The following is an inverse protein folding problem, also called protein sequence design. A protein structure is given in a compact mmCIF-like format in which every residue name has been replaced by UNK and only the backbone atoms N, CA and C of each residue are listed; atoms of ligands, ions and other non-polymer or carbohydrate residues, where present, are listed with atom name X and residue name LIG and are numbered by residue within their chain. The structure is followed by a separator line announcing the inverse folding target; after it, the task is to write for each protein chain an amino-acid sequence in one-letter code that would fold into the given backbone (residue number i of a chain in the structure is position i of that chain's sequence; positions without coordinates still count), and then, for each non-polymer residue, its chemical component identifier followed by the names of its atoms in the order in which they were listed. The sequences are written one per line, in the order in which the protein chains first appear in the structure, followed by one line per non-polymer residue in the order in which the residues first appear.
data_IF_041681739622
#
_entry.id   IF_041681739622
#
_cell.length_a   1.000
_cell.length_b   1.000
_cell.length_c   1.000
_cell.angle_alpha   90.00
_cell.angle_beta   90.00
_cell.angle_gamma   90.00
#
_symmetry.space_group_name_H-M   'P 1'
#
loop_
_entity.id
_entity.type
_entity.pdbx_description
1 polymer ?
#
# COMPACT_ATOMS: atom_id res chain seq x y z
N UNK A 1 -7.91 4.96 -22.44
CA UNK A 1 -6.50 4.31 -22.54
C UNK A 1 -5.43 5.19 -21.53
N UNK A 2 -6.12 6.57 -20.89
CA UNK A 2 -4.76 6.88 -20.21
C UNK A 2 -5.21 7.22 -18.75
N UNK A 3 -6.30 6.45 -18.32
CA UNK A 3 -6.74 6.27 -17.03
C UNK A 3 -6.08 5.18 -16.10
N UNK A 4 -6.07 4.12 -16.63
CA UNK A 4 -5.27 3.16 -15.57
C UNK A 4 -4.20 3.23 -14.87
N UNK A 5 -3.17 3.66 -15.58
CA UNK A 5 -1.60 4.17 -14.70
C UNK A 5 -1.68 4.47 -13.88
N UNK A 6 -2.48 5.35 -13.08
CA UNK A 6 -2.30 6.03 -12.17
C UNK A 6 -3.19 5.11 -10.67
N UNK A 7 -4.44 4.11 -11.27
CA UNK A 7 -4.84 3.17 -10.66
C UNK A 7 -3.63 2.02 -10.42
N UNK A 8 -2.90 1.70 -11.54
CA UNK A 8 -1.90 0.69 -11.31
C UNK A 8 -0.84 1.11 -10.53
N UNK A 9 -0.30 2.35 -10.44
CA UNK A 9 0.58 2.93 -9.80
C UNK A 9 -0.01 2.78 -8.04
N UNK A 10 -1.32 2.68 -7.39
CA UNK A 10 -1.45 3.31 -6.11
C UNK A 10 -1.19 1.49 -5.71
N UNK A 11 -2.10 0.71 -6.29
CA UNK A 11 -2.11 -0.65 -6.13
C UNK A 11 -0.28 -1.31 -6.50
N UNK A 12 0.22 -1.10 -7.45
CA UNK A 12 1.75 -1.19 -7.14
C UNK A 12 2.14 -0.68 -5.34
N UNK A 13 1.90 0.61 -5.05
CA UNK A 13 2.64 0.97 -3.78
C UNK A 13 1.74 0.33 -3.27
N UNK A 14 0.74 -0.08 -2.77
CA UNK A 14 0.20 -0.82 -1.96
C UNK A 14 0.81 -2.05 -1.81
N UNK A 15 0.81 -2.87 -2.99
CA UNK A 15 1.81 -4.42 -2.65
C UNK A 15 3.53 -3.77 -1.97
N UNK A 16 3.87 -2.64 -2.43
CA UNK A 16 4.97 -2.11 -1.71
C UNK A 16 4.99 -1.93 -0.64
N UNK A 17 4.24 -1.29 0.21
CA UNK A 17 3.55 -0.84 1.20
C UNK A 17 3.73 -2.50 2.33
N UNK A 18 2.70 -3.60 1.85
CA UNK A 18 2.55 -4.52 2.21
C UNK A 18 3.78 -5.86 2.50
N UNK A 19 4.91 -5.62 1.35
CA UNK A 19 6.01 -5.78 1.94
C UNK A 19 6.93 -5.91 2.70
N UNK A 20 6.97 -4.39 2.64
CA UNK A 20 7.78 -3.81 4.33
C UNK A 20 7.14 -3.94 5.33
N UNK A 21 5.85 -3.91 5.23
CA UNK A 21 4.87 -4.48 6.61
C UNK A 21 5.14 -5.62 6.90
N UNK A 22 4.98 -6.56 6.39
CA UNK A 22 5.09 -8.22 6.34
C UNK A 22 7.05 -8.37 6.74
N UNK A 23 7.61 -7.29 6.17
CA UNK A 23 9.29 -7.38 6.45
C UNK A 23 9.20 -6.97 7.98
N UNK A 24 8.89 -5.59 8.20
CA UNK A 24 8.82 -5.28 9.60
C UNK A 24 8.43 -6.20 10.58
N UNK A 25 7.12 -6.65 10.43
CA UNK A 25 6.89 -8.00 11.39
C UNK A 25 7.73 -9.13 11.42
N UNK A 26 8.44 -9.19 10.00
CA UNK A 26 9.73 -10.53 10.75
C UNK A 26 10.98 -10.02 11.04
N UNK A 27 10.73 -8.42 11.12
CA UNK A 27 12.25 -8.31 11.79
C UNK A 27 11.65 -7.87 13.34
N UNK A 28 10.35 -7.59 13.71
CA UNK A 28 10.26 -7.47 14.92
C UNK A 28 10.00 -8.70 15.65
N UNK A 29 9.97 -9.59 15.26
CA UNK A 29 9.56 -11.43 16.10
C UNK A 29 11.23 -12.00 15.85
N UNK A 30 11.78 -11.47 15.05
CA UNK A 30 13.25 -12.01 15.26
C UNK A 30 13.74 -11.06 16.57
N UNK A 31 14.54 -12.18 17.70
CA UNK A 31 15.36 -11.83 18.66
C UNK A 31 16.54 -12.57 18.39
N UNK A 32 17.63 -12.12 18.78
CA UNK A 32 19.22 -12.15 19.39
C UNK A 32 19.40 -12.83 20.91
N UNK A 33 20.27 -13.20 21.04
CA UNK A 33 20.96 -13.62 21.95
C UNK A 33 22.01 -12.48 22.14
N UNK A 34 21.52 -11.27 22.80
CA UNK A 34 22.90 -10.70 23.17
C UNK A 34 22.86 -9.57 22.12
N UNK A 35 23.41 -8.68 22.18
CA UNK A 35 23.72 -7.30 21.88
C UNK A 35 24.66 -7.28 20.44
N UNK A 36 23.97 -8.03 19.43
CA UNK A 36 24.73 -8.04 17.91
C UNK A 36 23.73 -8.00 16.69
N UNK A 37 22.18 -7.32 17.58
CA UNK A 37 21.01 -6.59 16.00
C UNK A 37 21.67 -5.27 15.85
N UNK A 38 22.16 -4.81 14.46
CA UNK A 38 22.50 -3.69 14.22
C UNK A 38 21.42 -3.02 13.28
N UNK A 39 20.97 -2.08 13.51
CA UNK A 39 19.88 -1.31 13.04
C UNK A 39 20.30 -0.55 12.33
N UNK A 40 21.08 0.18 11.00
CA UNK A 40 21.53 1.48 10.60
C UNK A 40 20.45 1.88 9.47
N UNK A 41 19.94 2.94 9.26
CA UNK A 41 19.53 4.02 8.37
C UNK A 41 19.89 5.54 8.22
N UNK A 42 20.00 5.38 6.83
CA UNK A 42 21.08 6.67 6.02
C UNK A 42 19.95 7.21 5.35
N UNK A 43 20.20 8.23 5.75
CA UNK A 43 18.89 9.48 4.78
C UNK A 43 19.58 9.88 3.55
N UNK A 44 18.51 10.27 2.96
CA UNK A 44 19.32 10.67 1.48
C UNK A 44 20.33 11.95 1.50
N UNK A 45 20.86 12.04 0.41
CA UNK A 45 21.79 12.89 0.76
C UNK A 45 23.01 12.76 1.30
N UNK A 46 23.05 11.87 2.47
CA UNK A 46 24.21 11.40 3.34
C UNK A 46 25.37 10.81 2.41
N UNK A 47 26.51 11.06 2.80
CA UNK A 47 27.78 9.98 2.41
C UNK A 47 27.96 8.82 2.91
N UNK A 48 28.16 7.66 1.81
CA UNK A 48 28.66 6.71 2.53
C UNK A 48 29.82 6.55 3.43
N UNK A 49 31.17 7.13 2.59
CA UNK A 49 32.38 7.55 3.58
C UNK A 49 32.32 8.07 5.02
N UNK A 50 31.23 8.29 5.22
CA UNK A 50 30.88 8.98 6.62
C UNK A 50 30.69 8.28 7.50
N UNK A 51 29.54 7.34 7.11
CA UNK A 51 29.01 5.97 7.46
C UNK A 51 29.82 5.07 8.14
N UNK A 52 30.58 4.04 6.87
CA UNK A 52 31.65 3.52 6.99
C UNK A 52 32.92 3.61 7.85
N UNK A 53 33.11 5.63 8.13
CA UNK A 53 34.02 5.39 8.63
C UNK A 53 33.65 5.50 10.44
N UNK A 54 32.47 5.61 10.62
CA UNK A 54 31.60 5.51 11.95
C UNK A 54 31.49 4.00 12.44
N UNK A 55 31.12 3.19 11.12
CA UNK A 55 31.21 1.58 11.45
C UNK A 55 32.73 1.42 11.60
N UNK A 56 33.99 1.96 11.09
CA UNK A 56 35.23 1.63 11.33
C UNK A 56 35.73 1.86 12.69
N UNK A 57 35.53 2.85 13.14
CA UNK A 57 35.40 3.38 14.60
C UNK A 57 34.40 2.68 15.38
N UNK A 58 33.37 2.31 15.44
CA UNK A 58 32.94 1.19 16.40
C UNK A 58 33.54 -0.14 16.30
N UNK A 59 33.91 -0.51 15.43
CA UNK A 59 34.41 -1.84 15.22
C UNK A 59 35.82 -1.83 16.28
N UNK A 60 36.31 -0.74 16.35
CA UNK A 60 37.39 -0.51 16.88
C UNK A 60 37.52 -0.07 18.17
N UNK A 61 35.95 0.45 19.02
CA UNK A 61 35.71 0.47 20.33
C UNK A 61 34.77 -0.75 20.48
N UNK A 62 34.34 -1.81 19.71
CA UNK A 62 33.78 -3.15 19.99
C UNK A 62 34.82 -3.90 20.15
N UNK A 63 36.42 -3.88 19.97
CA UNK A 63 37.59 -4.74 19.89
C UNK A 63 37.65 -4.89 21.99
N UNK A 64 37.54 -3.55 22.22
CA UNK A 64 37.67 -3.52 23.41
C UNK A 64 36.46 -4.39 24.63
N UNK A 65 35.50 -5.16 23.94
CA UNK A 65 34.75 -5.54 24.91
C UNK A 65 35.12 -6.80 25.68
N UNK A 66 34.95 -7.13 27.11
CA UNK A 66 35.81 -8.40 28.06
C UNK A 66 35.23 -9.72 27.18
N UNK A 67 33.70 -9.62 27.47
CA UNK A 67 33.37 -10.97 26.83
C UNK A 67 33.60 -11.74 25.82
N UNK A 68 34.28 -12.39 25.33
CA UNK A 68 35.09 -13.33 24.33
C UNK A 68 33.82 -13.35 23.21
N UNK A 69 32.39 -14.19 23.46
CA UNK A 69 31.77 -14.34 22.86
C UNK A 69 30.50 -13.04 22.44
N UNK A 70 30.43 -12.06 23.02
CA UNK A 70 29.85 -10.96 22.72
C UNK A 70 30.72 -10.56 21.53
N UNK A 71 31.86 -9.99 21.91
CA UNK A 71 32.60 -9.51 20.86
C UNK A 71 32.97 -10.29 19.49
N UNK A 72 33.00 -11.08 19.72
CA UNK A 72 32.40 -11.96 18.76
C UNK A 72 31.53 -11.79 17.81
N UNK A 73 30.65 -11.31 18.37
CA UNK A 73 28.92 -11.49 17.62
C UNK A 73 29.02 -9.70 17.18
N UNK A 74 29.33 -8.88 17.57
CA UNK A 74 29.66 -7.75 17.64
C UNK A 74 30.62 -7.29 16.46
N UNK A 75 31.68 -7.92 16.47
CA UNK A 75 32.76 -8.10 15.43
C UNK A 75 32.25 -8.41 13.80
N UNK A 76 31.50 -9.32 14.42
CA UNK A 76 30.51 -10.45 12.76
C UNK A 76 29.86 -9.68 12.52
N UNK A 77 28.74 -8.85 13.13
CA UNK A 77 27.56 -7.66 12.75
C UNK A 77 28.59 -6.56 11.97
N UNK A 78 29.03 -6.03 12.94
CA UNK A 78 29.83 -4.93 11.77
C UNK A 78 30.47 -5.20 10.90
N UNK A 79 31.41 -5.94 10.73
CA UNK A 79 31.82 -6.76 9.64
C UNK A 79 30.91 -7.12 8.38
N UNK A 80 30.10 -7.62 8.26
CA UNK A 80 28.73 -7.75 8.03
C UNK A 80 27.43 -6.78 7.11
N UNK A 81 27.63 -5.56 7.72
CA UNK A 81 27.17 -4.42 7.61
C UNK A 81 28.33 -3.49 6.52
N UNK A 82 29.42 -3.72 6.95
CA UNK A 82 30.60 -3.15 6.09
C UNK A 82 30.87 -3.33 4.61
N UNK A 83 30.78 -5.12 4.46
CA UNK A 83 30.24 -5.32 3.30
C UNK A 83 29.35 -5.32 2.39
N UNK A 84 27.95 -4.99 2.78
CA UNK A 84 26.69 -4.81 2.37
C UNK A 84 26.82 -3.23 1.78
N UNK A 85 27.57 -2.50 3.06
CA UNK A 85 27.78 -1.03 2.63
C UNK A 85 28.66 -0.84 1.03
N UNK A 86 29.51 -1.97 0.85
CA UNK A 86 30.26 -1.63 0.03
C UNK A 86 30.00 -2.14 -1.71
N UNK A 87 28.69 -3.02 -1.63
CA UNK A 87 28.19 -2.54 -2.55
C UNK A 87 27.30 -1.61 -2.55
N UNK A 88 27.29 -0.44 -2.18
CA UNK A 88 26.42 0.75 -2.86
C UNK A 88 27.79 2.01 -2.75
N UNK A 89 27.67 2.38 -4.31
CA UNK A 89 28.47 3.44 -4.43
C UNK A 89 27.91 4.62 -3.86
N UNK A 90 26.59 5.19 -3.70
CA UNK A 90 26.03 6.15 -3.11
C UNK A 90 24.98 6.00 -2.51
N UNK A 91 24.42 6.83 -1.29
CA UNK A 91 22.87 6.34 -0.76
C UNK A 91 22.06 6.59 -1.73
N UNK A 92 20.56 5.63 -1.73
CA UNK A 92 19.85 6.19 -2.81
C UNK A 92 19.06 7.32 -2.43
N UNK A 93 18.26 7.91 -3.86
CA UNK A 93 17.15 8.87 -3.71
C UNK A 93 16.26 8.79 -2.17
N UNK A 94 16.22 7.66 -1.70
CA UNK A 94 15.22 7.68 -0.59
C UNK A 94 15.79 7.13 0.69
N UNK A 95 16.82 7.14 0.85
CA UNK A 95 17.76 6.79 1.53
C UNK A 95 18.38 5.14 1.29
N UNK A 96 19.08 4.94 2.32
CA UNK A 96 19.33 3.15 2.56
C UNK A 96 18.80 2.91 4.10
N UNK A 97 18.54 1.28 4.16
CA UNK A 97 18.04 0.66 5.38
C UNK A 97 19.01 -0.81 5.43
N UNK A 98 19.57 -0.51 6.28
CA UNK A 98 20.50 -1.75 6.26
C UNK A 98 19.99 -2.92 8.14
N UNK A 99 19.50 -3.74 7.91
CA UNK A 99 19.42 -4.64 9.58
C UNK A 99 20.49 -6.23 9.10
N UNK A 100 21.59 -5.85 10.22
CA UNK A 100 22.40 -7.19 9.94
C UNK A 100 22.59 -7.84 11.85
N UNK A 101 22.48 -8.91 11.73
CA UNK A 101 22.59 -10.00 13.36
C UNK A 101 22.33 -11.07 13.09
N UNK A 102 22.76 -11.74 13.98
CA UNK A 102 22.50 -12.87 14.24
C UNK A 102 21.51 -13.80 15.25
N UNK A 103 20.54 -13.86 14.52
CA UNK A 103 19.29 -14.71 15.06
C UNK A 103 19.06 -15.91 15.44
N UNK A 104 18.79 -16.90 16.54
CA UNK A 104 18.39 -18.28 16.75
C UNK A 104 17.42 -18.45 16.44
N UNK A 105 17.66 -19.36 15.10
CA UNK A 105 15.85 -19.92 14.57
C UNK A 105 15.33 -20.67 15.67
N UNK A 106 14.06 -21.59 15.55
CA UNK A 106 13.37 -22.30 16.66
C UNK A 106 14.06 -23.87 16.45
N UNK A 107 14.95 -24.10 15.48
CA UNK A 107 15.83 -25.56 15.72
C UNK A 107 16.73 -24.77 16.35
N UNK A 108 17.38 -23.78 17.02
CA UNK A 108 17.84 -23.63 17.83
C UNK A 108 19.42 -22.81 17.27
N UNK A 109 19.64 -23.15 15.97
CA UNK A 109 20.74 -22.79 15.12
C UNK A 109 20.98 -21.42 15.33
N UNK A 110 22.20 -20.73 14.86
CA UNK A 110 22.32 -19.40 14.42
C UNK A 110 22.01 -19.17 12.86
N UNK A 111 21.12 -18.41 12.36
CA UNK A 111 21.15 -17.56 11.14
C UNK A 111 21.51 -16.06 11.43
N UNK A 112 22.73 -15.97 10.24
CA UNK A 112 23.00 -14.41 9.87
C UNK A 112 21.89 -13.96 9.13
N UNK A 113 21.38 -13.23 9.52
CA UNK A 113 20.45 -11.86 8.97
C UNK A 113 20.99 -10.92 8.39
N UNK A 114 20.98 -10.39 6.80
CA UNK A 114 21.43 -9.37 6.08
C UNK A 114 20.58 -9.13 5.55
N UNK A 115 19.76 -8.16 5.70
CA UNK A 115 18.61 -7.31 5.01
C UNK A 115 19.26 -5.63 4.56
N UNK A 116 18.95 -5.44 2.87
CA UNK A 116 19.47 -4.41 3.08
C UNK A 116 18.60 -3.55 1.76
N UNK A 117 17.95 -3.09 1.89
CA UNK A 117 16.61 -2.43 0.69
C UNK A 117 16.87 -0.69 0.59
N UNK A 118 16.11 0.47 -0.49
CA UNK A 118 16.08 1.18 -0.47
C UNK A 118 14.43 1.34 0.11
N UNK A 119 14.17 2.03 1.16
CA UNK A 119 12.62 2.56 1.17
C UNK A 119 11.76 3.54 -0.08
N UNK A 120 10.59 2.99 0.14
CA UNK A 120 9.75 3.67 -0.54
C UNK A 120 9.64 5.14 -0.47
N UNK A 121 9.47 6.04 0.21
CA UNK A 121 9.95 6.87 0.74
C UNK A 121 11.11 7.26 1.28
N UNK A 122 11.54 8.92 1.01
CA UNK A 122 12.64 9.10 1.37
C UNK A 122 12.67 9.53 3.19
N UNK A 123 13.66 8.82 3.92
CA UNK A 123 13.78 8.58 5.41
C UNK A 123 14.43 10.18 5.78
N UNK A 124 14.04 11.00 6.47
CA UNK A 124 14.89 12.30 7.15
C UNK A 124 16.32 11.77 8.39
N UNK A 125 15.23 10.40 8.94
CA UNK A 125 16.22 9.93 10.38
C UNK A 125 17.51 9.29 9.74
N UNK A 126 18.65 9.83 10.35
CA UNK A 126 19.64 8.67 10.43
C UNK A 126 19.82 7.81 12.00
N UNK A 127 19.78 6.56 12.01
CA UNK A 127 19.66 5.83 12.79
C UNK A 127 21.11 4.83 12.97
N UNK A 128 21.87 4.57 13.86
CA UNK A 128 22.59 3.49 14.51
C UNK A 128 22.49 2.92 15.86
N UNK A 129 21.78 1.66 15.89
CA UNK A 129 21.66 1.00 17.17
C UNK A 129 22.21 -0.22 17.15
N UNK A 130 22.78 -0.64 17.98
CA UNK A 130 23.36 -1.72 18.37
C UNK A 130 22.25 -2.85 19.73
N UNK A 131 21.47 -3.72 19.27
CA UNK A 131 20.66 -3.95 20.28
C UNK A 131 20.52 -5.30 20.21
N UNK A 132 19.45 -6.03 20.92
CA UNK A 132 19.26 -7.49 20.77
C UNK A 132 18.03 -7.83 20.11
N UNK A 133 17.41 -6.57 19.23
CA UNK A 133 16.10 -6.27 18.86
C UNK A 133 16.37 -5.45 17.29
N UNK A 134 15.71 -5.75 16.34
CA UNK A 134 15.89 -4.87 14.58
C UNK A 134 14.89 -3.52 15.84
N UNK A 135 15.77 -2.23 15.13
CA UNK A 135 15.01 -0.83 15.78
C UNK A 135 13.71 -0.58 13.90
N UNK A 136 12.38 -1.04 14.26
CA UNK A 136 11.91 -0.66 13.13
C UNK A 136 10.63 0.49 13.10
N UNK A 137 11.34 1.54 14.15
CA UNK A 137 10.58 2.76 14.40
C UNK A 137 10.43 3.31 13.23
N UNK A 138 11.47 3.61 12.58
CA UNK A 138 11.35 4.71 11.62
C UNK A 138 10.95 3.82 10.43
N UNK A 139 10.64 2.69 10.01
CA UNK A 139 10.38 2.28 9.32
C UNK A 139 8.61 2.46 9.01
N UNK A 140 7.90 1.65 10.60
CA UNK A 140 6.46 2.17 10.80
C UNK A 140 6.08 3.53 10.65
N UNK A 141 6.48 4.70 10.88
CA UNK A 141 6.15 5.93 10.29
C UNK A 141 6.51 6.32 9.21
N UNK A 142 7.15 5.24 8.30
CA UNK A 142 7.10 5.49 6.84
C UNK A 142 5.40 5.03 6.41
N UNK A 143 4.81 3.67 6.84
CA UNK A 143 4.16 2.84 6.70
C UNK A 143 2.81 3.74 7.03
N UNK A 144 3.06 5.05 8.15
CA UNK A 144 1.75 5.57 8.20
C UNK A 144 1.43 6.33 7.28
N UNK A 145 0.08 5.91 6.28
CA UNK A 145 -0.10 5.76 4.91
C UNK A 145 -0.66 7.26 4.65
N UNK A 146 -0.10 7.96 4.21
CA UNK A 146 -0.99 9.26 4.57
C UNK A 146 -1.21 9.59 2.91
N UNK A 147 -2.53 9.22 2.71
CA UNK A 147 -3.05 9.71 1.35
C UNK A 147 -3.30 11.56 1.58
N UNK A 148 -2.90 11.74 0.54
CA UNK A 148 -2.88 13.57 0.46
C UNK A 148 -4.18 13.72 -0.04
N UNK A 149 -4.54 14.86 0.97
CA UNK A 149 -6.10 15.06 1.19
C UNK A 149 -5.95 16.56 1.12
N UNK A 150 -7.10 16.91 0.04
CA UNK A 150 -7.06 18.68 -0.10
C UNK A 150 -8.00 19.16 0.50
N UNK A 151 -7.71 20.45 0.70
CA UNK A 151 -9.23 21.06 2.01
C UNK A 151 -9.06 22.49 1.24
N UNK A 152 -10.39 22.64 0.98
CA UNK A 152 -10.83 24.10 0.57
C UNK A 152 -11.74 24.17 2.07
N UNK A 153 -10.94 26.11 2.40
CA UNK A 153 -11.80 26.61 3.14
C UNK A 153 -12.71 27.72 2.72
N UNK A 154 -13.64 27.89 2.68
CA UNK A 154 -14.47 29.20 2.01
C UNK A 154 -14.91 29.72 3.06
N UNK A 155 -14.36 31.46 3.34
CA UNK A 155 -15.46 31.89 4.13
C UNK A 155 -15.94 33.55 3.31
N UNK A 156 -16.16 34.09 4.25
CA UNK A 156 -17.19 35.49 3.50
C UNK A 156 -15.93 36.53 3.55
N UNK A 157 -14.78 36.30 4.42
CA UNK A 157 -13.77 37.01 4.04
C UNK A 157 -12.15 36.60 2.77
N UNK A 158 -12.42 35.21 2.45
CA UNK A 158 -11.43 34.54 2.37
C UNK A 158 -11.65 33.50 2.27
N UNK A 159 -10.63 32.60 1.15
CA UNK A 159 -10.12 31.43 1.10
C UNK A 159 -8.93 31.19 1.35
N UNK A 160 -8.65 29.84 2.13
CA UNK A 160 -7.45 29.02 2.07
C UNK A 160 -7.89 27.28 1.76
N UNK A 161 -6.61 27.02 0.85
CA UNK A 161 -6.03 25.98 0.49
C UNK A 161 -5.25 24.88 1.22
N UNK A 162 -5.02 24.20 1.31
CA UNK A 162 -3.90 23.31 1.89
C UNK A 162 -4.73 21.49 1.89
N UNK A 163 -3.43 21.11 2.48
CA UNK A 163 -3.31 19.72 2.24
C UNK A 163 -3.21 19.10 3.08
N UNK A 164 -3.67 17.88 3.47
CA UNK A 164 -3.60 17.16 5.22
C UNK A 164 -2.65 15.99 4.26
N UNK A 165 -1.40 15.49 4.40
CA UNK A 165 -0.87 13.94 4.69
C UNK A 165 -0.98 13.59 5.92
N UNK A 166 -1.40 12.80 6.34
CA UNK A 166 -1.98 11.97 7.30
C UNK A 166 -1.77 13.05 8.78
N UNK A 167 -0.64 13.00 9.78
CA UNK A 167 -0.21 14.03 11.06
C UNK A 167 0.43 15.32 9.70
N UNK A 168 0.88 15.83 8.98
CA UNK A 168 1.51 16.59 8.65
C UNK A 168 0.19 17.72 7.42
N UNK A 169 0.29 18.89 8.35
CA UNK A 169 -0.59 19.72 7.58
C UNK A 169 0.24 20.84 6.96
N UNK A 170 -0.09 20.93 5.26
CA UNK A 170 0.48 22.16 4.87
C UNK A 170 -1.03 23.28 4.22
N UNK A 171 -0.72 25.04 4.13
CA UNK A 171 -1.17 25.87 4.18
C UNK A 171 -0.60 25.38 2.42
N UNK A 172 -0.82 25.23 1.34
CA UNK A 172 -0.33 26.11 -0.11
C UNK A 172 -0.42 27.28 -0.48
N UNK A 173 -1.75 28.07 -0.27
CA UNK A 173 -2.74 29.12 -0.79
C UNK A 173 -3.25 29.68 0.18
N UNK A 174 -3.48 31.29 0.50
CA UNK A 174 -4.55 31.73 1.08
C UNK A 174 -4.30 33.06 0.46
N UNK A 175 -5.98 33.20 0.28
CA UNK A 175 -6.35 35.14 -0.21
C UNK A 175 -7.63 35.33 0.59
N UNK A 176 -7.33 36.75 0.85
CA UNK A 176 -8.97 37.73 1.30
C UNK A 176 -9.73 38.12 0.10
N UNK A 177 -10.78 38.31 0.16
CA UNK A 177 -11.81 39.04 -0.66
C UNK A 177 -12.73 39.92 0.59
N UNK A 178 -13.04 41.10 0.03
CA UNK A 178 -14.35 41.80 0.63
C UNK A 178 -15.49 41.75 -0.09
N UNK A 179 -16.17 41.51 0.42
CA UNK A 179 -17.61 41.22 -0.38
C UNK A 179 -19.00 41.99 0.29
N UNK A 180 -19.86 42.52 -0.44
CA UNK A 180 -20.59 43.20 0.23
C UNK A 180 -21.34 42.99 1.02
N UNK A 181 -21.83 43.09 2.06
CA UNK A 181 -22.66 42.59 2.94
C UNK A 181 -24.29 42.42 2.44
N UNK A 182 -24.94 42.14 3.59
CA UNK A 182 -26.51 42.57 2.78
C UNK A 182 -26.92 43.10 3.47
N UNK A 183 -27.65 43.96 2.77
CA UNK A 183 -27.57 45.65 3.20
C UNK A 183 -29.70 45.40 2.89
N UNK A 184 -30.44 45.35 4.00
CA UNK A 184 -31.73 45.65 4.16
C UNK A 184 -31.89 47.02 4.13
N UNK A 185 -31.43 48.31 3.83
CA UNK A 185 -31.38 49.56 3.70
C UNK A 185 -31.39 49.84 2.41
N UNK A 186 -32.21 50.35 1.55
CA UNK A 186 -31.35 51.17 0.04
C UNK A 186 -32.93 51.27 -0.75
N UNK A 187 -34.01 51.34 -0.43
CA UNK A 187 -34.93 52.00 -1.31
C UNK A 187 -35.02 51.31 -2.48
N UNK A 188 -35.19 51.93 -3.40
CA UNK A 188 -34.82 51.48 -4.93
C UNK A 188 -33.89 51.02 -5.52
N UNK A 189 -32.85 51.04 -4.90
CA UNK A 189 -31.87 51.06 -5.16
C UNK A 189 -31.48 49.63 -4.81
N UNK A 190 -32.23 48.97 -4.01
CA UNK A 190 -32.26 47.66 -3.43
C UNK A 190 -31.57 46.56 -3.74
N UNK A 191 -32.44 46.74 -4.72
CA UNK A 191 -32.20 45.57 -6.12
C UNK A 191 -30.94 45.56 -6.56
N UNK A 192 -30.50 46.21 -6.79
CA UNK A 192 -29.17 46.82 -7.80
C UNK A 192 -27.61 46.37 -6.96
N UNK A 193 -27.88 46.51 -5.33
CA UNK A 193 -26.76 46.52 -4.73
C UNK A 193 -26.69 44.35 -4.11
N UNK A 194 -28.58 44.23 -4.37
CA UNK A 194 -28.16 42.40 -4.28
C UNK A 194 -27.76 42.10 -5.72
N UNK A 195 -27.75 42.99 -6.89
CA UNK A 195 -27.10 42.23 -8.19
C UNK A 195 -25.93 42.20 -7.84
N UNK A 196 -24.82 43.61 -7.64
CA UNK A 196 -23.80 43.76 -7.50
C UNK A 196 -22.97 42.38 -5.94
N UNK A 197 -24.10 42.52 -5.53
CA UNK A 197 -23.43 41.24 -4.60
C UNK A 197 -23.31 39.68 -4.76
N UNK A 198 -24.28 39.28 -5.43
CA UNK A 198 -24.61 38.20 -5.98
C UNK A 198 -23.66 38.10 -7.18
N UNK A 199 -23.10 39.17 -7.79
CA UNK A 199 -22.31 39.29 -8.75
C UNK A 199 -20.43 39.15 -8.43
N UNK A 200 -20.40 39.54 -7.41
CA UNK A 200 -19.30 39.90 -6.46
C UNK A 200 -19.05 38.08 -5.64
N UNK A 201 -20.20 37.95 -5.69
CA UNK A 201 -19.98 35.80 -5.05
C UNK A 201 -19.72 34.96 -6.15
N UNK A 202 -20.56 35.40 -7.24
CA UNK A 202 -19.94 34.42 -8.07
C UNK A 202 -18.46 34.60 -8.82
N UNK A 203 -17.53 35.95 -9.08
CA UNK A 203 -16.57 35.73 -9.15
C UNK A 203 -16.06 35.67 -8.05
N UNK A 204 -16.43 35.74 -6.95
CA UNK A 204 -15.55 34.52 -5.67
C UNK A 204 -15.35 33.20 -6.05
N UNK A 205 -16.67 32.77 -6.28
CA UNK A 205 -16.27 30.96 -6.47
C UNK A 205 -15.51 30.62 -7.65
N UNK A 206 -15.82 31.82 -8.81
CA UNK A 206 -14.45 31.69 -10.51
C UNK A 206 -13.26 31.52 -9.83
N UNK A 207 -13.01 32.62 -8.61
CA UNK A 207 -11.90 32.79 -8.49
C UNK A 207 -11.42 31.38 -7.46
N UNK A 208 -11.91 30.95 -6.44
CA UNK A 208 -11.66 29.46 -5.48
C UNK A 208 -11.76 28.29 -6.78
N UNK A 209 -12.55 28.31 -7.31
CA UNK A 209 -12.42 27.41 -8.70
C UNK A 209 -11.23 27.33 -9.37
N UNK A 210 -10.85 28.24 -10.14
CA UNK A 210 -9.95 28.46 -10.29
C UNK A 210 -8.12 28.11 -10.25
N UNK A 211 -8.40 28.44 -8.57
CA UNK A 211 -6.93 28.28 -7.98
C UNK A 211 -7.27 26.88 -6.92
N UNK A 212 -8.25 26.19 -7.24
CA UNK A 212 -7.97 24.46 -6.62
C UNK A 212 -7.49 24.02 -7.84
N UNK A 213 -8.28 24.24 -9.30
CA UNK A 213 -7.58 23.62 -9.97
C UNK A 213 -5.84 23.89 -10.15
N UNK A 214 -5.80 24.90 -10.31
CA UNK A 214 -3.98 25.39 -10.30
C UNK A 214 -3.35 24.40 -9.42
N UNK A 215 -3.91 24.41 -8.27
CA UNK A 215 -3.03 23.57 -6.80
C UNK A 215 -3.47 22.58 -7.38
N UNK A 216 -4.42 21.77 -6.85
CA UNK A 216 -4.88 20.68 -7.08
C UNK A 216 -4.51 19.46 -8.01
N UNK A 217 -4.50 20.23 -9.12
CA UNK A 217 -4.80 19.61 -10.29
C UNK A 217 -3.12 19.72 -10.79
N UNK A 218 -2.09 18.86 -11.29
CA UNK A 218 -0.95 18.89 -12.05
C UNK A 218 -0.70 17.33 -12.81
N UNK A 219 -0.43 17.87 -13.88
CA UNK A 219 -0.03 17.43 -15.38
C UNK A 219 -1.55 16.29 -15.83
N UNK A 220 -2.97 17.65 -15.85
CA UNK A 220 -3.84 16.75 -16.00
C UNK A 220 -4.79 15.90 -15.22
N UNK A 221 -4.11 15.55 -14.10
CA UNK A 221 -4.86 14.88 -12.98
C UNK A 221 -4.71 15.35 -11.88
N UNK A 222 -5.79 14.99 -10.79
CA UNK A 222 -5.90 15.23 -9.49
C UNK A 222 -4.50 14.88 -8.29
N UNK A 223 -3.76 15.81 -7.93
CA UNK A 223 -2.62 14.98 -7.16
C UNK A 223 -2.98 14.80 -5.79
N UNK A 224 -4.40 15.01 -5.31
CA UNK A 224 -5.23 14.75 -3.82
C UNK A 224 -5.89 13.28 -4.06
N UNK A 225 -5.98 12.27 -3.33
CA UNK A 225 -6.79 11.42 -3.08
C UNK A 225 -8.06 11.64 -2.93
N UNK A 226 -8.67 12.43 -2.12
CA UNK A 226 -9.92 13.27 -2.25
C UNK A 226 -9.96 14.48 -1.51
N UNK A 227 -10.99 15.27 -1.76
CA UNK A 227 -10.94 16.99 -1.12
C UNK A 227 -12.21 17.04 -0.49
N UNK A 228 -11.70 17.82 0.86
CA UNK A 228 -12.83 18.62 1.53
C UNK A 228 -13.41 19.95 1.11
N UNK A 229 -14.63 20.43 0.98
CA UNK A 229 -14.84 21.76 0.90
C UNK A 229 -15.47 21.80 2.53
N UNK A 230 -14.85 22.52 2.60
CA UNK A 230 -15.03 23.28 4.24
C UNK A 230 -15.60 24.68 4.26
N UNK A 231 -16.69 25.10 5.14
CA UNK A 231 -16.94 26.27 4.87
C UNK A 231 -17.99 27.08 5.80
N UNK A 232 -18.61 28.19 5.96
CA UNK A 232 -19.58 28.84 6.67
C UNK A 232 -20.71 29.60 5.73
N UNK A 233 -21.55 28.93 5.78
CA UNK A 233 -22.73 28.91 5.15
C UNK A 233 -22.71 28.39 3.81
N UNK A 234 -23.30 28.40 2.56
CA UNK A 234 -23.82 27.73 1.30
C UNK A 234 -22.86 27.61 0.23
N UNK A 235 -21.51 28.20 0.50
CA UNK A 235 -20.64 29.02 -0.33
C UNK A 235 -20.10 27.66 -0.75
N UNK A 236 -19.85 26.44 0.18
CA UNK A 236 -19.11 25.56 -0.16
C UNK A 236 -20.04 24.86 -1.10
N UNK A 237 -21.28 24.39 -1.14
CA UNK A 237 -22.64 24.03 -1.50
C UNK A 237 -22.90 24.74 -3.21
N UNK A 238 -22.28 25.87 -3.17
CA UNK A 238 -22.44 26.83 -4.39
C UNK A 238 -21.70 25.98 -5.45
N UNK A 239 -20.45 26.24 -4.63
CA UNK A 239 -19.04 25.44 -5.35
C UNK A 239 -18.91 24.24 -5.94
N UNK A 240 -19.45 23.48 -5.06
CA UNK A 240 -19.88 22.06 -5.27
C UNK A 240 -20.78 21.62 -6.11
N UNK A 241 -21.84 22.32 -6.44
CA UNK A 241 -23.01 22.06 -7.46
C UNK A 241 -22.65 23.39 -9.06
N UNK A 242 -21.39 24.26 -8.80
CA UNK A 242 -21.18 24.82 -9.92
C UNK A 242 -20.43 23.80 -11.13
N UNK A 243 -20.55 24.55 -12.62
CA UNK A 243 -20.33 24.52 -13.38
C UNK A 243 -18.72 24.46 -13.75
N UNK A 244 -18.62 25.56 -12.78
CA UNK A 244 -17.55 26.51 -12.94
C UNK A 244 -16.25 25.63 -12.32
N UNK A 245 -16.87 24.37 -11.68
CA UNK A 245 -15.47 23.93 -10.67
C UNK A 245 -15.12 22.60 -11.13
N UNK A 246 -13.72 22.17 -11.71
CA UNK A 246 -13.07 21.50 -12.31
C UNK A 246 -13.98 20.16 -12.25
N UNK A 247 -14.87 19.10 -13.06
CA UNK A 247 -15.64 17.52 -12.73
C UNK A 247 -14.53 16.72 -12.07
N UNK A 248 -12.99 16.55 -12.65
CA UNK A 248 -12.37 15.84 -11.84
C UNK A 248 -12.53 15.74 -10.53
N UNK A 249 -12.18 17.42 -10.18
CA UNK A 249 -11.89 17.63 -8.47
C UNK A 249 -13.35 17.33 -8.01
N UNK A 250 -14.90 17.73 -8.50
CA UNK A 250 -16.32 17.32 -7.91
C UNK A 250 -16.22 15.80 -8.04
N UNK A 251 -15.49 14.36 -9.01
CA UNK A 251 -15.84 13.74 -8.53
C UNK A 251 -14.88 12.89 -7.47
N UNK A 252 -14.00 13.92 -6.75
CA UNK A 252 -13.06 13.31 -5.73
C UNK A 252 -13.86 14.30 -4.31
N UNK A 253 -15.00 14.52 -4.05
CA UNK A 253 -15.33 15.50 -3.11
C UNK A 253 -15.82 14.48 -1.79
N UNK A 254 -15.52 14.71 -1.00
CA UNK A 254 -15.60 13.08 -0.20
C UNK A 254 -16.82 13.74 0.75
N UNK A 255 -16.36 14.95 1.46
CA UNK A 255 -17.73 15.91 1.94
C UNK A 255 -17.47 17.10 2.31
N UNK A 256 -18.72 17.69 2.58
CA UNK A 256 -18.90 19.02 2.97
C UNK A 256 -18.76 19.29 4.32
N UNK A 257 -18.29 20.21 4.90
CA UNK A 257 -18.56 20.39 6.52
C UNK A 257 -18.50 22.16 6.85
N UNK A 258 -19.40 21.52 7.66
CA UNK A 258 -19.76 23.06 8.20
C UNK A 258 -18.96 23.20 9.45
N UNK A 259 -18.24 25.09 8.88
CA UNK A 259 -17.01 25.10 10.34
C UNK A 259 -17.48 26.64 10.53
N UNK A 260 -17.17 27.09 11.97
CA UNK A 260 -17.63 28.36 12.65
C UNK A 260 -16.85 29.28 12.18
N UNK A 261 -15.61 28.79 11.93
CA UNK A 261 -14.17 29.69 11.91
C UNK A 261 -13.83 29.63 9.86
N UNK A 262 -13.40 30.45 9.49
CA UNK A 262 -12.95 31.01 8.52
C UNK A 262 -10.84 30.93 8.64
N UNK A 263 -10.40 31.07 7.62
CA UNK A 263 -8.64 30.68 7.42
C UNK A 263 -8.32 29.45 7.93
N UNK A 264 -7.24 29.54 8.51
CA UNK A 264 -6.00 28.24 9.51
C UNK A 264 -7.11 28.08 10.86
N UNK A 265 -8.14 28.43 11.61
CA UNK A 265 -8.51 27.79 12.67
C UNK A 265 -9.75 26.92 12.11
N UNK A 266 -10.48 27.81 10.91
CA UNK A 266 -11.54 26.90 10.07
C UNK A 266 -10.70 25.57 9.35
N UNK A 267 -9.45 25.62 9.23
CA UNK A 267 -8.70 24.19 8.65
C UNK A 267 -8.52 23.17 9.55
N UNK A 268 -8.24 23.91 10.73
CA UNK A 268 -8.05 22.82 11.72
C UNK A 268 -9.40 21.96 12.49
N UNK A 269 -10.29 23.26 12.53
CA UNK A 269 -11.57 22.34 12.67
C UNK A 269 -12.51 21.23 11.83
N UNK A 270 -11.92 22.09 10.41
CA UNK A 270 -12.49 20.68 9.16
C UNK A 270 -10.96 19.48 9.32
N UNK A 271 -10.60 19.65 9.34
CA UNK A 271 -9.68 18.38 9.48
C UNK A 271 -10.06 17.44 11.04
N UNK A 272 -10.54 18.38 12.06
CA UNK A 272 -10.90 17.71 13.18
C UNK A 272 -12.72 16.19 12.68
N UNK A 273 -13.35 17.31 12.08
CA UNK A 273 -14.59 16.81 11.76
C UNK A 273 -14.83 15.81 10.60
N UNK A 274 -13.50 15.69 9.52
CA UNK A 274 -13.28 15.33 8.74
C UNK A 274 -12.63 13.55 8.81
N UNK A 275 -11.44 13.10 10.11
CA UNK A 275 -11.17 12.97 10.73
C UNK A 275 -11.59 11.57 10.59
N UNK A 276 -13.05 11.15 10.43
CA UNK A 276 -13.74 9.79 10.58
C UNK A 276 -14.12 8.98 9.29
N UNK A 277 -14.23 10.55 8.25
CA UNK A 277 -13.74 10.10 6.48
C UNK A 277 -12.98 9.96 5.91
N UNK A 278 -11.68 10.62 6.62
CA UNK A 278 -10.48 10.30 6.03
C UNK A 278 -9.88 9.03 6.24
N UNK A 279 -10.11 8.71 7.83
CA UNK A 279 -10.07 7.34 8.12
C UNK A 279 -10.78 6.04 7.23
N UNK A 280 -11.58 6.11 6.45
CA UNK A 280 -12.56 5.36 5.80
C UNK A 280 -12.60 5.38 4.52
N UNK A 281 -11.47 6.24 4.14
CA UNK A 281 -11.14 6.26 2.67
C UNK A 281 -10.30 4.97 2.32
N UNK A 282 -9.75 4.36 2.41
CA UNK A 282 -9.31 2.71 2.19
C UNK A 282 -10.53 1.82 2.32
N UNK A 283 -11.65 1.70 3.28
CA UNK A 283 -12.47 0.92 3.87
C UNK A 283 -13.44 0.72 2.60
N UNK A 284 -13.60 2.63 2.19
CA UNK A 284 -14.75 2.50 1.11
C UNK A 284 -14.18 2.40 -0.91
N UNK A 285 -12.75 2.54 -0.96
CA UNK A 285 -12.38 1.78 -2.12
C UNK A 285 -12.34 0.36 -1.85
N UNK A 286 -11.66 -0.28 -1.47
CA UNK A 286 -12.17 -1.34 -0.55
C UNK A 286 -13.42 -1.99 -0.64
N UNK A 287 -14.06 -1.81 -0.27
CA UNK A 287 -16.36 -1.87 -0.25
C UNK A 287 -16.54 -2.16 -1.95
N UNK A 288 -16.01 -0.92 -2.52
CA UNK A 288 -16.14 -1.07 -3.95
C UNK A 288 -15.61 -1.28 -4.75
N UNK A 289 -14.43 -2.26 -4.67
CA UNK A 289 -13.73 -2.81 -5.55
C UNK A 289 -14.27 -4.34 -5.22
N UNK A 290 -14.66 -4.72 -3.67
CA UNK A 290 -15.13 -5.85 -3.46
C UNK A 290 -17.22 -5.97 -3.91
N UNK A 291 -17.42 -5.34 -3.98
CA UNK A 291 -18.54 -4.67 -4.87
C UNK A 291 -19.00 -4.87 -6.13
N UNK A 292 -17.47 -4.21 -7.10
CA UNK A 292 -17.08 -4.37 -8.55
C UNK A 292 -17.29 -6.15 -9.03
N UNK A 293 -16.93 -7.36 -7.72
CA UNK A 293 -16.63 -8.34 -7.81
C UNK A 293 -17.90 -9.08 -7.73
N UNK A 294 -18.73 -8.76 -6.87
CA UNK A 294 -20.51 -9.67 -6.34
C UNK A 294 -21.14 -9.04 -7.79
N UNK A 295 -21.20 -7.65 -8.22
CA UNK A 295 -21.98 -7.48 -9.54
C UNK A 295 -21.34 -8.45 -10.19
N UNK A 296 -20.20 -8.95 -10.43
CA UNK A 296 -19.79 -10.04 -11.73
C UNK A 296 -20.18 -11.37 -11.49
N UNK A 297 -20.91 -11.54 -9.96
CA UNK A 297 -20.98 -12.80 -9.73
C UNK A 297 -22.37 -12.79 -9.69
N UNK A 298 -23.11 -11.70 -9.47
CA UNK A 298 -24.59 -11.58 -9.35
C UNK A 298 -25.07 -11.23 -10.87
N UNK A 299 -24.19 -10.54 -11.93
CA UNK A 299 -25.11 -10.37 -12.92
C UNK A 299 -24.76 -11.86 -14.28
N UNK A 300 -24.23 -13.06 -13.55
CA UNK A 300 -23.61 -14.13 -14.02
C UNK A 300 -22.88 -14.05 -15.47
N UNK A 301 -21.67 -12.97 -15.81
CA UNK A 301 -21.06 -12.43 -16.43
C UNK A 301 -20.01 -13.69 -16.98
N UNK A 302 -19.74 -14.56 -16.05
CA UNK A 302 -18.53 -15.39 -16.25
C UNK A 302 -17.12 -14.77 -16.42
N UNK A 303 -16.89 -13.52 -15.28
CA UNK A 303 -15.86 -12.98 -15.65
C UNK A 303 -15.33 -12.72 -14.05
N UNK A 304 -15.51 -13.42 -13.73
CA UNK A 304 -15.32 -13.69 -11.84
C UNK A 304 -14.13 -15.14 -11.81
N UNK A 305 -13.14 -15.39 -11.18
CA UNK A 305 -12.86 -16.79 -10.43
C UNK A 305 -12.65 -16.65 -9.54
N UNK A 306 -12.56 -17.35 -8.96
CA UNK A 306 -12.25 -17.70 -7.19
C UNK A 306 -11.75 -19.27 -6.86
N UNK A 307 -10.64 -19.65 -5.54
CA UNK A 307 -10.76 -20.32 -5.13
C UNK A 307 -8.59 -20.36 -6.04
N UNK A 308 -8.33 -21.10 -5.28
CA UNK A 308 -6.49 -20.83 -5.51
C UNK A 308 -6.34 -21.34 -7.07
N UNK A 309 -6.95 -22.33 -7.11
CA UNK A 309 -6.75 -23.56 -8.79
C UNK A 309 -7.62 -22.81 -10.09
N UNK A 310 -8.44 -22.31 -9.57
CA UNK A 310 -9.07 -21.34 -11.03
C UNK A 310 -8.45 -19.93 -10.80
N UNK A 311 -8.05 -19.48 -9.90
CA UNK A 311 -7.31 -18.00 -9.81
C UNK A 311 -6.04 -18.26 -10.57
N UNK A 312 -5.58 -19.33 -10.24
CA UNK A 312 -4.12 -19.61 -11.00
C UNK A 312 -4.01 -19.94 -12.64
N UNK A 313 -5.25 -20.81 -12.75
CA UNK A 313 -5.29 -20.93 -14.46
C UNK A 313 -5.67 -19.89 -15.06
N UNK A 314 -6.92 -18.84 -14.46
CA UNK A 314 -6.96 -17.52 -15.03
C UNK A 314 -5.04 -16.42 -15.13
N UNK A 315 -4.72 -16.81 -13.76
CA UNK A 315 -3.67 -16.03 -14.17
C UNK A 315 -2.63 -16.09 -15.68
N UNK A 316 -2.51 -17.40 -15.73
CA UNK A 316 -1.62 -18.23 -15.96
C UNK A 316 -1.89 -17.99 -17.37
N UNK A 317 -3.27 -18.36 -18.37
CA UNK A 317 -3.84 -17.52 -19.14
C UNK A 317 -4.14 -16.33 -19.28
N UNK A 318 -3.63 -15.40 -18.55
CA UNK A 318 -3.21 -14.14 -18.72
C UNK A 318 -4.84 -13.05 -18.54
N UNK A 319 -5.92 -14.41 -18.46
CA UNK A 319 -6.77 -13.58 -18.29
C UNK A 319 -7.54 -12.74 -17.01
N UNK A 320 -6.83 -12.30 -16.07
CA UNK A 320 -7.06 -11.70 -14.83
C UNK A 320 -6.72 -10.43 -14.92
N UNK A 321 -7.79 -9.59 -15.03
CA UNK A 321 -7.39 -7.45 -15.06
C UNK A 321 -7.18 -7.35 -13.69
N UNK A 322 -8.12 -8.24 -12.83
CA UNK A 322 -7.51 -7.43 -11.14
C UNK A 322 -7.62 -8.56 -10.43
N UNK A 323 -6.51 -9.08 -9.66
CA UNK A 323 -6.11 -9.95 -8.65
C UNK A 323 -6.51 -9.53 -7.60
N UNK A 324 -7.54 -9.99 -6.99
CA UNK A 324 -8.07 -9.68 -5.23
C UNK A 324 -7.50 -10.80 -4.19
N UNK A 325 -6.39 -10.50 -3.36
CA UNK A 325 -5.97 -11.53 -2.42
C UNK A 325 -6.18 -10.50 -0.90
N UNK A 326 -6.32 -11.30 0.24
CA UNK A 326 -7.11 -11.07 1.51
C UNK A 326 -5.17 -11.10 1.99
N UNK A 327 -4.96 -10.03 2.88
CA UNK A 327 -3.79 -9.87 3.71
C UNK A 327 -3.13 -10.80 4.53
N UNK A 328 -4.13 -11.84 5.04
CA UNK A 328 -3.60 -12.78 6.12
C UNK A 328 -4.52 -14.76 4.92
N UNK A 329 -3.87 -14.21 4.08
CA UNK A 329 -4.55 -15.45 3.54
C UNK A 329 -3.17 -16.37 3.69
N UNK A 330 -3.82 -18.03 4.83
CA UNK A 330 -3.09 -18.69 5.16
C UNK A 330 -2.36 -19.98 4.03
N UNK A 331 -2.38 -19.50 2.78
CA UNK A 331 -1.86 -20.84 1.76
C UNK A 331 -0.32 -20.39 1.47
N UNK A 332 0.14 -21.32 1.70
CA UNK A 332 1.48 -21.73 1.20
C UNK A 332 2.11 -22.54 -0.09
N UNK A 333 2.68 -22.38 -0.72
CA UNK A 333 3.08 -22.46 -2.16
C UNK A 333 4.16 -23.14 -2.14
N UNK A 334 4.25 -24.80 -2.59
CA UNK A 334 5.30 -25.50 -2.57
C UNK A 334 5.80 -25.96 -3.95
N UNK A 335 7.06 -25.60 -4.21
CA UNK A 335 7.82 -26.22 -5.37
C UNK A 335 8.29 -27.49 -4.97
N UNK A 336 7.63 -28.75 -5.40
CA UNK A 336 8.36 -29.97 -5.12
C UNK A 336 8.85 -30.22 -6.17
N UNK A 337 9.98 -31.31 -5.96
CA UNK A 337 10.55 -32.22 -7.24
C UNK A 337 11.13 -33.90 -7.14
N UNK A 338 10.09 -34.28 -8.05
CA UNK A 338 10.45 -35.61 -8.23
C UNK A 338 11.82 -36.28 -8.31
N UNK A 339 12.58 -37.15 -7.93
CA UNK A 339 14.22 -37.44 -8.08
C UNK A 339 13.90 -38.28 -9.24
N UNK A 340 13.27 -39.06 -9.43
CA UNK A 340 12.99 -40.33 -10.42
C UNK A 340 12.52 -39.36 -11.72
N UNK A 341 11.69 -38.79 -11.83
CA UNK A 341 11.42 -38.27 -13.09
C UNK A 341 11.83 -37.14 -13.51
N UNK A 342 12.52 -36.53 -12.98
CA UNK A 342 12.61 -34.83 -12.61
C UNK A 342 11.54 -33.62 -12.79
N UNK A 343 10.13 -34.08 -12.58
CA UNK A 343 9.44 -32.93 -12.71
C UNK A 343 9.04 -32.40 -11.77
N UNK A 344 8.58 -30.80 -11.45
CA UNK A 344 8.28 -30.17 -10.91
C UNK A 344 6.73 -30.30 -10.49
N UNK A 345 6.31 -30.44 -9.36
CA UNK A 345 5.03 -30.32 -8.93
C UNK A 345 4.53 -29.53 -8.02
N UNK A 346 3.93 -28.13 -8.24
CA UNK A 346 3.87 -27.29 -7.52
C UNK A 346 2.59 -27.50 -6.74
N UNK A 347 2.74 -27.35 -5.33
CA UNK A 347 1.26 -27.37 -4.56
C UNK A 347 0.79 -26.37 -3.79
N UNK A 348 -0.12 -26.25 -3.89
CA UNK A 348 -0.90 -24.90 -2.94
C UNK A 348 -1.16 -25.21 -1.78
N UNK A 349 -1.15 -25.53 -0.62
CA UNK A 349 -1.66 -25.79 0.69
C UNK A 349 -1.89 -25.12 1.74
N UNK A 350 -3.43 -25.26 2.46
CA UNK A 350 -3.56 -24.60 3.44
C UNK A 350 -2.92 -25.29 4.55
N UNK A 351 -2.50 -24.53 5.81
CA UNK A 351 -1.66 -24.55 7.03
C UNK A 351 -2.29 -26.17 7.55
N UNK A 352 -3.64 -26.39 7.41
CA UNK A 352 -4.30 -27.73 7.79
C UNK A 352 -4.06 -28.92 7.15
N UNK A 353 -4.02 -28.80 5.45
CA UNK A 353 -3.06 -29.60 4.87
C UNK A 353 -1.84 -30.18 4.86
N UNK A 354 -1.18 -29.08 5.49
CA UNK A 354 0.26 -28.97 5.46
C UNK A 354 0.42 -30.00 6.46
N UNK A 355 -0.28 -30.18 7.60
CA UNK A 355 -0.53 -31.67 8.98
C UNK A 355 -0.30 -32.99 7.94
N UNK A 356 -0.97 -32.86 6.66
CA UNK A 356 -1.34 -34.14 6.09
C UNK A 356 -0.04 -34.99 5.21
N UNK A 357 0.59 -35.82 5.69
CA UNK A 357 1.93 -35.89 4.68
C UNK A 357 1.91 -37.21 3.72
N UNK A 358 0.46 -37.32 3.69
CA UNK A 358 -0.09 -37.88 2.23
C UNK A 358 0.37 -37.10 0.98
N UNK A 359 0.37 -35.73 1.07
CA UNK A 359 0.46 -34.88 0.16
C UNK A 359 1.89 -34.43 -0.39
N UNK A 360 3.03 -35.13 0.04
CA UNK A 360 4.16 -34.70 0.34
C UNK A 360 5.07 -36.40 -0.19
N UNK A 361 4.33 -37.53 -0.46
CA UNK A 361 4.43 -38.44 -0.96
C UNK A 361 3.83 -39.24 -2.19
N UNK A 362 4.49 -39.06 -3.61
CA UNK A 362 3.94 -39.31 -4.74
C UNK A 362 2.96 -40.47 -4.58
N UNK A 363 1.72 -40.68 -5.26
CA UNK A 363 0.92 -41.19 -4.96
C UNK A 363 1.13 -42.47 -5.84
N UNK A 364 2.06 -42.69 -6.98
CA UNK A 364 2.04 -43.85 -8.03
C UNK A 364 3.65 -44.10 -7.80
N UNK A 365 4.91 -43.65 -7.02
CA UNK A 365 6.10 -44.01 -6.74
C UNK A 365 6.60 -44.03 -5.54
N UNK A 366 5.47 -43.74 -4.21
CA UNK A 366 5.75 -44.07 -2.85
C UNK A 366 6.93 -43.39 -2.56
N UNK A 367 8.01 -42.49 -3.36
CA UNK A 367 8.66 -42.02 -2.99
C UNK A 367 8.32 -40.43 -2.28
N UNK A 368 9.35 -40.04 -1.26
CA UNK A 368 9.06 -38.46 -0.79
C UNK A 368 9.84 -37.41 -2.04
N UNK A 369 8.82 -36.32 -2.44
CA UNK A 369 8.86 -35.12 -3.19
C UNK A 369 10.41 -34.80 -2.45
N UNK A 370 11.29 -33.68 -2.89
CA UNK A 370 12.06 -33.04 -2.57
C UNK A 370 11.47 -31.85 -2.55
N UNK A 371 11.30 -30.79 -1.12
CA UNK A 371 10.76 -30.02 -1.23
C UNK A 371 12.19 -28.87 -1.71
N UNK A 372 12.39 -28.32 -2.63
CA UNK A 372 12.95 -27.32 -3.21
C UNK A 372 12.80 -25.92 -3.27
N UNK A 373 11.50 -25.14 -2.92
CA UNK A 373 10.86 -24.32 -2.38
C UNK A 373 9.61 -23.86 -1.34
N UNK A 374 9.92 -23.49 -0.99
CA UNK A 374 8.12 -22.95 0.28
C UNK A 374 8.43 -21.74 0.28
N UNK A 375 6.95 -21.05 -0.35
CA UNK A 375 6.99 -19.40 -0.37
C UNK A 375 5.35 -19.30 0.03
N UNK A 376 4.84 -18.45 1.05
CA UNK A 376 3.91 -17.90 0.81
C UNK A 376 2.90 -17.48 -0.35
N UNK A 377 1.57 -17.94 -0.73
CA UNK A 377 1.37 -17.96 -1.93
C UNK A 377 0.90 -16.41 -2.45
N UNK A 378 0.78 -14.98 -1.47
CA UNK A 378 0.29 -13.91 -1.26
C UNK A 378 1.59 -13.71 -1.84
N UNK A 379 2.82 -13.56 -0.88
CA UNK A 379 4.33 -13.10 -1.48
C UNK A 379 4.67 -13.67 -2.93
N UNK A 380 4.76 -14.68 -3.24
CA UNK A 380 4.57 -15.15 -5.16
C UNK A 380 3.63 -14.36 -5.72
N UNK A 381 2.87 -14.29 -5.20
CA UNK A 381 1.98 -13.17 -6.08
C UNK A 381 2.21 -11.67 -6.30
N UNK A 382 2.53 -10.90 -5.10
CA UNK A 382 3.41 -9.24 -4.68
C UNK A 382 4.37 -9.66 -5.53
N UNK A 383 5.18 -10.76 -6.05
CA UNK A 383 6.72 -10.68 -6.68
C UNK A 383 6.13 -10.86 -8.24
N UNK A 384 5.20 -11.75 -8.71
CA UNK A 384 4.83 -12.13 -9.97
C UNK A 384 4.06 -11.46 -10.56
N UNK A 385 2.92 -10.97 -10.53
CA UNK A 385 1.74 -10.69 -10.84
C UNK A 385 2.27 -9.23 -11.90
N UNK A 386 2.90 -8.69 -12.06
CA UNK A 386 3.57 -8.04 -13.28
C UNK A 386 3.60 -8.57 -14.51
N UNK A 387 4.39 -9.72 -14.51
CA UNK A 387 4.38 -10.60 -15.71
C UNK A 387 3.45 -11.32 -16.43
N UNK A 388 2.24 -11.54 -15.56
CA UNK A 388 0.42 -11.83 -15.87
C UNK A 388 0.16 -10.77 -16.69
N UNK A 389 0.55 -9.29 -16.19
CA UNK A 389 -0.17 -8.29 -16.36
C UNK A 389 -1.29 -8.19 -15.89
N UNK A 390 -1.70 -8.76 -14.95
CA UNK A 390 -2.65 -8.11 -13.72
C UNK A 390 -2.07 -6.98 -13.19
N UNK A 391 -3.58 -6.90 -12.22
CA UNK A 391 -3.64 -5.59 -10.93
C UNK A 391 -3.65 -6.63 -9.54
N UNK A 392 -2.75 -6.37 -8.32
CA UNK A 392 -3.00 -6.75 -7.58
C UNK A 392 -3.36 -6.09 -6.51
N UNK A 393 -4.29 -6.38 -5.63
CA UNK A 393 -5.22 -5.38 -4.70
C UNK A 393 -5.31 -6.71 -3.69
N UNK A 394 -4.76 -5.53 -2.55
CA UNK A 394 -4.70 -6.73 -1.20
C UNK A 394 -5.78 -6.54 -0.21
N UNK A 395 -7.20 -6.95 0.27
CA UNK A 395 -7.90 -6.20 1.05
C UNK A 395 -7.93 -7.13 2.43
N UNK A 396 -8.36 -6.17 3.27
CA UNK A 396 -9.02 -7.02 4.44
C UNK A 396 -10.17 -7.24 4.62
N UNK A 397 -10.44 -7.83 6.44
CA UNK A 397 -11.84 -9.03 6.30
C UNK A 397 -12.81 -8.21 7.28
N UNK A 398 -12.44 -6.40 7.38
CA UNK A 398 -12.75 -5.51 8.63
C UNK A 398 -14.50 -4.78 7.94
N UNK A 399 -14.36 -4.84 6.56
CA UNK A 399 -15.86 -4.64 6.11
C UNK A 399 -16.85 -6.15 5.82
N UNK A 400 -17.89 -5.69 6.17
CA UNK A 400 -18.78 -6.69 5.99
C UNK A 400 -18.71 -7.80 4.48
N UNK A 401 -18.24 -6.87 3.31
CA UNK A 401 -18.16 -7.43 2.38
C UNK A 401 -16.91 -8.11 1.92
N UNK A 402 -15.73 -7.51 3.01
CA UNK A 402 -14.53 -8.14 2.85
C UNK A 402 -14.63 -9.63 3.90
N UNK A 403 -15.48 -9.25 5.22
CA UNK A 403 -15.40 -10.73 5.25
C UNK A 403 -16.56 -11.79 4.89
N UNK A 404 -17.46 -11.73 3.89
CA UNK A 404 -18.18 -12.90 2.91
C UNK A 404 -16.95 -12.95 2.06
N UNK A 405 -16.15 -12.27 1.34
CA UNK A 405 -15.31 -12.32 0.56
C UNK A 405 -14.43 -13.70 1.04
N UNK A 406 -14.04 -13.44 2.09
CA UNK A 406 -12.83 -14.46 2.81
C UNK A 406 -13.41 -15.21 3.13
N UNK A 407 -14.89 -16.02 3.21
CA UNK A 407 -15.64 -16.49 4.62
C UNK A 407 -16.49 -17.43 3.15
N UNK A 408 -16.80 -16.58 2.05
CA UNK A 408 -17.36 -17.34 1.17
C UNK A 408 -16.35 -17.86 -0.23
N UNK A 409 -15.54 -17.44 -0.67
CA UNK A 409 -14.74 -17.25 -1.86
C UNK A 409 -13.30 -17.81 -1.03
N UNK A 410 -12.87 -18.32 0.06
CA UNK A 410 -11.46 -18.69 0.29
C UNK A 410 -10.60 -17.27 0.18
N UNK A 411 -10.85 -15.93 0.18
CA UNK A 411 -10.22 -14.80 0.19
C UNK A 411 -8.91 -14.91 -0.62
N UNK A 412 -8.91 -15.56 -1.89
CA UNK A 412 -8.24 -15.77 -3.26
C UNK A 412 -9.37 -15.37 -4.53
N UNK A 413 -9.16 -14.65 -5.57
CA UNK A 413 -9.74 -14.40 -6.62
C UNK A 413 -9.62 -13.22 -7.55
N UNK A 414 -10.38 -12.79 -8.83
CA UNK A 414 -9.72 -12.06 -9.60
C UNK A 414 -11.17 -11.98 -10.39
N UNK A 415 -11.03 -10.14 -10.86
CA UNK A 415 -11.96 -10.27 -12.15
C UNK A 415 -11.26 -10.34 -13.60
N UNK A 416 -12.36 -11.00 -14.42
CA UNK A 416 -11.45 -11.38 -15.57
C UNK A 416 -11.84 -10.78 -16.35
N UNK A 417 -10.87 -10.02 -17.86
CA UNK A 417 -11.07 -9.11 -18.33
C UNK A 417 -12.32 -9.95 -19.70
N UNK A 418 -12.28 -11.48 -19.72
CA UNK A 418 -12.82 -11.67 -20.46
C UNK A 418 -13.45 -13.02 -19.66
N UNK A 419 -15.29 -13.37 -20.60
CA UNK A 419 -15.09 -14.79 -20.00
C UNK A 419 -14.69 -15.87 -19.91
N UNK A 420 -14.42 -17.33 -19.14
CA UNK A 420 -13.46 -18.14 -19.31
C UNK A 420 -14.01 -19.08 -18.46
N UNK A 421 -14.22 -20.35 -18.79
CA UNK A 421 -15.43 -21.58 -18.66
C UNK A 421 -14.12 -22.63 -17.79
N UNK A 422 -14.10 -22.25 -16.76
CA UNK A 422 -13.66 -22.96 -15.67
C UNK A 422 -13.67 -24.94 -15.80
N UNK A 423 -15.46 -24.96 -16.51
CA UNK A 423 -15.32 -26.15 -16.08
C UNK A 423 -15.17 -26.99 -17.44
N UNK A 424 -14.86 -26.72 -18.26
CA UNK A 424 -14.35 -26.84 -19.55
C UNK A 424 -12.64 -27.31 -19.67
N UNK A 425 -12.02 -26.86 -18.63
CA UNK A 425 -10.76 -27.01 -17.77
C UNK A 425 -10.74 -27.63 -17.56
N UNK A 426 -11.35 -28.38 -16.40
CA UNK A 426 -11.70 -29.39 -15.42
C UNK A 426 -11.91 -30.48 -16.24
N UNK A 427 -12.25 -30.46 -16.97
CA UNK A 427 -12.90 -31.71 -17.94
C UNK A 427 -11.76 -32.33 -18.94
N UNK A 428 -10.53 -31.22 -19.25
CA UNK A 428 -9.87 -31.50 -19.77
C UNK A 428 -8.47 -32.42 -19.64
N UNK A 429 -8.55 -31.92 -18.15
CA UNK A 429 -7.35 -32.38 -17.43
C UNK A 429 -7.45 -33.67 -17.01
N UNK A 430 -9.02 -34.11 -16.53
CA UNK A 430 -9.16 -35.15 -16.38
C UNK A 430 -9.26 -36.55 -17.47
N UNK A 431 -9.78 -36.08 -18.56
CA UNK A 431 -9.62 -36.32 -19.64
C UNK A 431 -8.12 -36.94 -20.35
N UNK A 432 -7.25 -36.15 -19.20
CA UNK A 432 -5.60 -36.25 -20.35
C UNK A 432 -4.81 -37.54 -19.40
N UNK A 433 -6.01 -37.59 -18.38
CA UNK A 433 -5.56 -38.60 -17.13
C UNK A 433 -5.88 -39.80 -17.60
N UNK A 434 -6.64 -40.63 -18.43
CA UNK A 434 -7.22 -41.24 -18.94
C UNK A 434 -6.85 -42.03 -19.91
N UNK A 435 -5.68 -41.43 -20.96
CA UNK A 435 -5.31 -41.71 -21.84
C UNK A 435 -4.47 -43.00 -22.20
N UNK A 436 -4.68 -44.08 -21.06
CA UNK A 436 -3.51 -45.38 -21.01
C UNK A 436 -3.07 -45.86 -22.57
N UNK A 437 -1.82 -45.20 -22.35
CA UNK A 437 -0.72 -45.14 -23.75
C UNK A 437 -0.70 -47.27 -23.82
N UNK A 438 -1.45 -48.16 -23.67
CA UNK A 438 -1.16 -49.59 -23.46
C UNK A 438 -2.14 -50.16 -24.63
N UNK A 439 -2.67 -49.71 -25.69
CA UNK A 439 -3.26 -49.70 -26.98
C UNK A 439 -3.02 -49.12 -28.24
N UNK A 440 -1.35 -49.59 -28.27
CA UNK A 440 -0.91 -49.33 -29.87
C UNK A 440 0.83 -50.52 -30.33
#
# INVERSE_FOLDING_TARGET
MASTNFEDSNADRNVEIWKIKKLIKSLEAKRGNGTSMISLIIPPRDQISRVSKMLADEFGTASNIKSRVNRLSVLGAITSVQHRLKLYTRVPPNGLVIYCGTIVTDEGKEKKVNIDFEPFKPINTSLYLCDNKFHTEALSALLADDNKFGFIVMDGNGALFGTLQGNTREVLHKFTVDLPKKHGRGGQSALRFARLRMEKRHNYVRKVAEVATQLFVTNDKPNIAGLILAGSADFKTELSQSDMFDPRLQAKILKLVDVSYGGENGFNQAIELSAEVLSNVKFIQEKKLIGRYFDEVSQDTGKYCFGVDETLKALEMGSVEILIAWENLDIMRYVLKNNGTNEVKILHLTSAQEKDKSHFVDKETGMELELVESMPLLEWLANNYKDYGATLEIITDRSQEGSQYVKGFGGIGGILRYRVDFQSLEANDDDLEDFDLDDL
#
